data_IF_616881584793
#
_entry.id   IF_616881584793
#
_cell.length_a   1.000
_cell.length_b   1.000
_cell.length_c   1.000
_cell.angle_alpha   90.00
_cell.angle_beta   90.00
_cell.angle_gamma   90.00
#
_symmetry.space_group_name_H-M   'P 1'
#
loop_
_entity.id
_entity.type
_entity.pdbx_description
1 polymer ?
#
# COMPACT_ATOMS: atom_id res chain seq x y z
N UNK A 1 47.25 17.44 -34.18
CA UNK A 1 46.60 17.27 -32.69
C UNK A 1 45.91 18.49 -31.98
N UNK A 2 44.95 18.44 -32.35
CA UNK A 2 44.01 19.52 -31.47
C UNK A 2 42.36 18.50 -30.63
N UNK A 3 43.26 18.55 -29.26
CA UNK A 3 42.81 18.28 -28.13
C UNK A 3 41.07 18.78 -28.00
N UNK A 4 40.04 18.03 -28.40
CA UNK A 4 38.58 19.07 -28.15
C UNK A 4 38.40 18.28 -26.77
N UNK A 5 39.12 18.92 -25.79
CA UNK A 5 37.84 18.37 -24.73
C UNK A 5 36.46 18.93 -24.31
N UNK A 6 35.21 17.88 -24.91
CA UNK A 6 34.15 17.99 -24.84
C UNK A 6 33.78 17.07 -23.64
N UNK A 7 33.91 18.11 -22.14
CA UNK A 7 32.88 17.48 -20.66
C UNK A 7 31.78 18.31 -21.47
N UNK A 8 30.78 17.62 -21.86
CA UNK A 8 29.43 18.15 -21.77
C UNK A 8 28.34 17.06 -21.03
N UNK A 9 27.88 17.33 -20.19
CA UNK A 9 26.43 16.80 -18.98
C UNK A 9 26.39 15.60 -19.04
N UNK A 10 26.46 14.49 -18.18
CA UNK A 10 25.31 14.27 -17.13
C UNK A 10 23.97 14.19 -17.56
N UNK A 11 23.50 13.77 -18.80
CA UNK A 11 22.27 13.67 -18.90
C UNK A 11 22.08 11.94 -17.74
N UNK A 12 22.61 12.59 -16.64
CA UNK A 12 21.39 11.84 -15.53
C UNK A 12 19.90 12.03 -15.72
N UNK A 13 19.18 10.96 -16.79
CA UNK A 13 17.99 10.91 -16.45
C UNK A 13 17.26 10.50 -15.34
N UNK A 14 17.45 10.85 -14.32
CA UNK A 14 16.50 10.72 -13.06
C UNK A 14 15.11 10.92 -14.15
N UNK A 15 14.62 9.87 -14.42
CA UNK A 15 12.92 9.43 -14.54
C UNK A 15 13.08 9.94 -12.90
N UNK A 16 12.25 10.76 -13.02
CA UNK A 16 11.67 11.07 -11.88
C UNK A 16 10.09 10.16 -11.99
N UNK A 17 9.96 9.24 -11.54
CA UNK A 17 9.09 7.37 -11.78
C UNK A 17 7.87 9.14 -10.82
N UNK A 18 7.21 9.88 -11.37
CA UNK A 18 6.44 10.22 -10.50
C UNK A 18 5.42 9.18 -9.99
N UNK A 19 5.94 9.41 -8.23
CA UNK A 19 5.03 7.77 -7.78
C UNK A 19 3.41 7.85 -7.99
N UNK A 20 2.73 7.01 -8.57
CA UNK A 20 1.50 7.17 -9.15
C UNK A 20 0.90 7.85 -8.08
N UNK A 21 -0.15 9.17 -8.47
CA UNK A 21 -0.44 9.71 -7.17
C UNK A 21 -1.67 8.94 -7.35
N UNK A 22 -1.79 7.94 -5.93
CA UNK A 22 -3.42 7.24 -5.84
C UNK A 22 -3.04 5.49 -5.54
N UNK A 23 -1.04 5.30 -5.46
CA UNK A 23 -0.82 4.46 -5.29
C UNK A 23 -1.48 3.30 -4.22
N UNK A 24 -1.82 3.67 -3.16
CA UNK A 24 -2.30 2.72 -2.16
C UNK A 24 -4.24 2.91 -2.20
N UNK A 25 -4.45 4.12 -2.26
CA UNK A 25 -5.65 4.89 -2.16
C UNK A 25 -6.51 4.30 -2.93
N UNK A 26 -6.28 4.30 -4.19
CA UNK A 26 -7.02 3.92 -5.71
C UNK A 26 -7.05 2.43 -5.78
N UNK A 27 -6.15 1.73 -4.98
CA UNK A 27 -6.86 0.12 -4.82
C UNK A 27 -7.98 -0.43 -3.67
N UNK A 28 -8.97 -1.06 -4.11
CA UNK A 28 -9.63 -1.37 -3.67
C UNK A 28 -9.44 -2.58 -3.07
N UNK A 29 -8.66 -2.92 -2.14
CA UNK A 29 -8.23 -3.40 -1.24
C UNK A 29 -9.46 -4.65 -0.13
N UNK A 30 -11.16 -3.30 -0.40
CA UNK A 30 -11.79 -3.63 1.04
C UNK A 30 -13.03 -4.94 -0.08
N UNK A 31 -13.05 -6.21 0.23
CA UNK A 31 -13.83 -6.95 0.25
C UNK A 31 -15.52 -6.92 0.47
N UNK A 32 -16.51 -6.29 -0.33
CA UNK A 32 -17.38 -6.12 0.03
C UNK A 32 -18.51 -6.85 1.06
N UNK A 33 -17.92 -6.87 2.17
CA UNK A 33 -18.79 -7.34 3.25
C UNK A 33 -18.39 -6.68 4.72
N UNK A 34 -19.32 -5.70 5.74
CA UNK A 34 -19.76 -5.19 7.27
C UNK A 34 -19.13 -4.17 7.33
N UNK A 35 -19.71 -3.21 8.72
CA UNK A 35 -19.05 -2.00 9.00
C UNK A 35 -17.45 -1.96 9.46
N UNK A 36 -17.27 -1.73 8.26
CA UNK A 36 -15.62 -1.71 8.64
C UNK A 36 -15.70 -0.49 8.47
N UNK A 37 -13.81 0.06 9.07
CA UNK A 37 -13.24 1.72 9.08
C UNK A 37 -12.22 1.68 8.64
N UNK A 38 -11.39 2.41 8.03
CA UNK A 38 -9.72 3.08 8.28
C UNK A 38 -9.87 4.15 8.98
N UNK A 39 -8.97 4.49 9.99
CA UNK A 39 -8.03 5.43 10.73
C UNK A 39 -6.61 5.47 10.71
N UNK A 40 -6.17 7.06 9.87
CA UNK A 40 -7.34 7.52 9.28
C UNK A 40 -8.11 7.40 8.20
N UNK A 41 -9.05 7.91 7.46
CA UNK A 41 -9.55 7.80 6.39
C UNK A 41 -8.88 7.23 4.93
N UNK A 42 -9.02 6.79 4.08
CA UNK A 42 -8.15 6.79 2.70
C UNK A 42 -8.15 8.02 1.91
N UNK A 43 -8.84 9.03 2.13
CA UNK A 43 -9.20 10.10 1.33
C UNK A 43 -8.08 11.29 1.35
N UNK A 44 -6.94 11.07 2.05
CA UNK A 44 -6.18 11.65 2.53
C UNK A 44 -4.93 10.99 2.00
N UNK A 45 -5.13 9.92 1.52
CA UNK A 45 -4.15 8.70 1.18
C UNK A 45 -2.64 8.53 2.26
N UNK A 46 -3.35 8.35 3.34
CA UNK A 46 -2.74 8.25 4.67
C UNK A 46 -0.72 7.08 4.14
N UNK A 47 0.16 7.53 4.79
CA UNK A 47 1.60 6.52 4.92
C UNK A 47 1.20 5.08 5.87
N UNK A 48 0.38 5.74 6.57
CA UNK A 48 -0.09 4.31 7.35
C UNK A 48 -1.69 4.45 8.01
N UNK A 49 -2.19 3.50 8.12
CA UNK A 49 -3.88 3.26 8.11
C UNK A 49 -4.19 2.11 9.04
N UNK A 50 -5.11 2.19 9.79
CA UNK A 50 -5.48 0.59 10.54
C UNK A 50 -6.74 1.02 10.00
N UNK A 51 -7.37 -0.65 9.47
CA UNK A 51 -8.32 -0.98 9.13
C UNK A 51 -9.24 -1.90 10.27
N UNK A 52 -10.13 -1.86 10.67
CA UNK A 52 -10.91 -2.08 12.06
C UNK A 52 -12.51 -2.83 11.33
N UNK A 53 -12.61 -3.75 12.14
CA UNK A 53 -13.94 -4.48 12.18
C UNK A 53 -14.56 -4.17 13.08
N UNK A 54 -15.82 -3.50 13.34
CA UNK A 54 -16.54 -3.77 14.71
C UNK A 54 -17.21 -4.98 14.56
N UNK A 55 -17.27 -5.37 16.72
CA UNK A 55 -17.44 -6.62 16.17
C UNK A 55 -17.02 -7.82 15.82
N UNK A 56 -15.68 -8.15 15.26
CA UNK A 56 -15.33 -8.97 13.85
C UNK A 56 -13.86 -8.96 14.09
N UNK A 57 -13.03 -9.79 13.36
CA UNK A 57 -12.49 -10.05 13.52
C UNK A 57 -11.94 -9.61 11.54
N UNK A 58 -10.29 -9.18 11.96
CA UNK A 58 -9.73 -8.80 10.42
C UNK A 58 -9.15 -9.53 9.97
N UNK A 59 -9.88 -9.94 8.53
CA UNK A 59 -9.24 -10.95 7.57
C UNK A 59 -8.25 -10.38 6.39
N UNK A 60 -7.19 -10.60 6.35
CA UNK A 60 -6.40 -10.50 5.30
C UNK A 60 -5.70 -11.78 4.44
N UNK A 61 -5.80 -11.86 3.12
CA UNK A 61 -5.48 -12.14 2.07
C UNK A 61 -4.09 -11.42 1.40
N UNK A 62 -3.20 -12.36 1.25
CA UNK A 62 -1.91 -12.00 0.65
C UNK A 62 -1.77 -11.84 -0.68
N UNK A 63 -1.19 -11.34 -1.47
CA UNK A 63 -0.85 -11.64 -2.73
C UNK A 63 -0.45 -13.22 -3.06
N UNK A 64 0.06 -13.49 -1.87
CA UNK A 64 0.57 -15.45 -2.65
C UNK A 64 -0.46 -15.99 -2.17
N UNK A 65 -2.06 -15.70 -1.80
CA UNK A 65 -2.69 -16.58 -1.54
C UNK A 65 -2.91 -17.08 0.31
N UNK A 66 -1.95 -16.84 0.84
CA UNK A 66 -1.87 -16.86 2.33
C UNK A 66 -2.79 -15.94 2.99
N UNK A 67 -3.53 -16.17 3.99
CA UNK A 67 -4.41 -15.82 4.83
C UNK A 67 -3.71 -15.48 6.31
N UNK A 68 -4.01 -14.08 6.94
CA UNK A 68 -4.02 -14.07 8.68
C UNK A 68 -5.31 -13.38 9.07
N UNK A 69 -5.64 -13.69 10.15
CA UNK A 69 -6.72 -13.37 11.02
C UNK A 69 -6.48 -12.20 11.84
N UNK A 70 -6.66 -10.98 12.12
CA UNK A 70 -6.56 -10.58 13.36
C UNK A 70 -7.30 -9.99 14.03
N UNK A 71 -7.47 -9.89 15.54
CA UNK A 71 -8.02 -9.06 16.46
C UNK A 71 -7.66 -8.09 17.09
N UNK A 72 -8.68 -6.91 17.12
CA UNK A 72 -9.71 -6.15 15.99
C UNK A 72 -9.23 -5.66 15.06
N UNK A 73 -8.30 -5.58 14.85
CA UNK A 73 -7.45 -4.41 13.98
C UNK A 73 -6.57 -5.10 12.93
N UNK A 74 -6.02 -4.49 11.96
CA UNK A 74 -5.28 -4.68 11.28
C UNK A 74 -4.20 -3.20 10.83
N UNK A 75 -2.78 -3.47 11.17
CA UNK A 75 -2.34 -1.92 10.49
C UNK A 75 -1.77 -2.42 9.26
N UNK A 76 -1.31 -1.12 8.38
CA UNK A 76 -1.46 -0.99 6.93
C UNK A 76 -0.44 -0.13 6.70
N UNK A 77 0.81 -0.25 6.25
CA UNK A 77 1.75 0.51 6.06
C UNK A 77 1.59 0.98 4.19
N UNK A 78 1.53 2.08 3.68
CA UNK A 78 1.87 2.15 2.02
C UNK A 78 2.88 1.93 1.55
N UNK A 79 3.28 1.22 0.69
CA UNK A 79 4.86 0.87 -0.09
C UNK A 79 5.00 1.96 -1.22
N UNK A 80 5.27 2.80 -1.02
CA UNK A 80 5.77 4.47 -2.09
C UNK A 80 6.04 3.23 -3.75
N UNK A 81 6.76 2.33 -3.42
CA UNK A 81 7.39 1.99 -4.57
C UNK A 81 6.25 1.22 -5.74
N UNK A 82 5.91 0.51 -5.07
CA UNK A 82 4.65 -0.30 -5.84
C UNK A 82 3.29 0.21 -5.59
N UNK A 83 2.94 0.86 -4.81
CA UNK A 83 1.59 1.48 -4.46
C UNK A 83 0.91 0.51 -3.86
N UNK A 84 1.55 -0.63 -3.26
CA UNK A 84 0.67 -1.51 -2.07
C UNK A 84 0.29 -1.50 -0.53
N UNK A 85 -0.40 -1.97 0.16
CA UNK A 85 -0.82 -1.89 1.22
C UNK A 85 0.33 -3.24 1.60
N UNK A 86 0.36 -2.85 2.88
CA UNK A 86 1.37 -3.78 3.19
C UNK A 86 1.39 -4.22 5.18
N UNK A 87 1.28 -5.72 5.34
CA UNK A 87 1.31 -5.16 7.05
C UNK A 87 2.60 -5.25 7.41
N UNK A 88 2.69 -5.31 9.02
CA UNK A 88 3.68 -4.62 9.78
C UNK A 88 5.29 -6.04 9.24
N UNK A 89 4.94 -6.73 9.50
CA UNK A 89 5.60 -7.84 8.70
C UNK A 89 5.90 -7.68 7.17
N UNK A 90 5.45 -6.94 6.07
CA UNK A 90 6.43 -6.24 5.20
C UNK A 90 5.40 -7.09 3.89
N UNK A 91 4.43 -8.25 4.21
CA UNK A 91 3.86 -8.80 3.05
C UNK A 91 2.77 -8.01 2.45
N UNK A 92 2.68 -8.30 1.04
CA UNK A 92 1.62 -7.11 0.40
C UNK A 92 0.32 -7.93 0.97
N UNK A 93 -0.50 -6.88 0.85
CA UNK A 93 -2.22 -6.92 1.11
C UNK A 93 -3.10 -6.92 -0.18
N UNK A 94 -3.27 -8.19 -0.93
CA UNK A 94 -4.38 -8.00 -2.15
C UNK A 94 -5.68 -7.63 -1.36
N UNK A 95 -5.99 -8.34 -0.63
CA UNK A 95 -7.58 -8.01 0.02
C UNK A 95 -7.48 -8.41 1.55
N UNK A 96 -8.75 -7.39 2.39
CA UNK A 96 -8.56 -7.20 3.20
C UNK A 96 -10.35 -6.89 3.73
N UNK A 97 -10.97 -7.84 4.87
CA UNK A 97 -12.65 -8.17 4.99
C UNK A 97 -12.43 -7.94 6.38
N UNK A 98 -13.58 -8.12 6.62
CA UNK A 98 -13.74 -8.81 7.71
C UNK A 98 -15.04 -9.67 8.58
N UNK A 99 -14.00 -11.13 8.84
CA UNK A 99 -13.89 -12.07 8.63
C UNK A 99 -15.55 -12.68 9.81
N UNK A 100 -16.34 -13.11 8.89
CA UNK A 100 -17.83 -13.34 9.53
C UNK A 100 -17.34 -14.94 10.88
N UNK A 101 -17.21 -14.80 12.13
CA UNK A 101 -17.68 -16.35 12.69
C UNK A 101 -18.73 -16.70 12.57
#
# INVERSE_FOLDING_TARGET
MKLLVLFSLLDLALTVTAAPKGACCGNDIVLPNYRNQFKPPLKECPLKTTFLCSGSKVKILYENASNAIRNPAAELTCRKSDGKWTTSDGRSVDKISCDRQ
#
